data_IF_238850487727
#
_entry.id   IF_238850487727
#
_cell.length_a   1.000
_cell.length_b   1.000
_cell.length_c   1.000
_cell.angle_alpha   90.00
_cell.angle_beta   90.00
_cell.angle_gamma   90.00
#
_symmetry.space_group_name_H-M   'P 1'
#
loop_
_entity.id
_entity.type
_entity.pdbx_description
1 polymer ?
#
# COMPACT_ATOMS: atom_id res chain seq x y z
N UNK A 1 -18.22 40.04 -40.75
CA UNK A 1 -17.54 40.16 -41.82
C UNK A 1 -15.84 39.86 -41.89
N UNK A 2 -15.95 39.30 -42.85
CA UNK A 2 -14.30 39.00 -43.58
C UNK A 2 -14.17 39.91 -44.69
N UNK A 3 -12.67 40.19 -44.83
CA UNK A 3 -12.43 41.08 -46.02
C UNK A 3 -11.17 40.72 -47.19
N UNK A 4 -11.00 40.43 -48.08
CA UNK A 4 -10.79 40.20 -49.17
C UNK A 4 -9.58 41.16 -50.14
N UNK A 5 -8.58 41.33 -49.73
CA UNK A 5 -7.92 42.59 -50.78
C UNK A 5 -6.97 41.73 -52.21
N UNK A 6 -6.75 42.52 -52.42
CA UNK A 6 -6.21 41.57 -53.76
C UNK A 6 -4.98 43.26 -53.88
N UNK A 7 -3.70 42.79 -54.14
CA UNK A 7 -2.72 43.95 -54.25
C UNK A 7 -3.43 44.82 -55.33
N UNK A 8 -3.03 46.23 -55.35
CA UNK A 8 -3.52 47.86 -56.21
C UNK A 8 -5.06 47.33 -56.16
N UNK A 9 -5.79 46.70 -55.49
CA UNK A 9 -7.52 46.63 -55.49
C UNK A 9 -8.24 46.96 -54.27
N UNK A 10 -9.20 48.24 -54.19
CA UNK A 10 -10.37 47.98 -53.02
C UNK A 10 -10.53 46.84 -51.94
N UNK A 11 -10.69 46.83 -50.84
CA UNK A 11 -10.94 45.50 -49.96
C UNK A 11 -12.48 45.46 -50.25
N UNK A 12 -12.63 43.98 -50.39
CA UNK A 12 -14.58 43.30 -50.19
C UNK A 12 -14.93 42.89 -49.16
N UNK A 13 -15.64 43.39 -48.76
CA UNK A 13 -16.40 42.88 -48.19
C UNK A 13 -16.70 41.36 -48.32
N UNK A 14 -16.77 40.67 -47.24
CA UNK A 14 -17.48 39.37 -47.47
C UNK A 14 -18.39 38.89 -46.29
N UNK A 15 -19.93 39.32 -45.95
CA UNK A 15 -20.78 38.87 -44.93
C UNK A 15 -20.58 37.40 -44.60
N UNK A 16 -21.24 37.33 -43.74
CA UNK A 16 -21.50 36.00 -42.95
C UNK A 16 -20.14 35.04 -42.65
N UNK A 17 -18.82 35.55 -43.05
CA UNK A 17 -17.77 35.05 -42.47
C UNK A 17 -17.65 34.52 -40.80
N UNK A 18 -17.42 33.88 -40.51
CA UNK A 18 -17.53 33.28 -38.83
C UNK A 18 -16.04 32.37 -38.57
N UNK A 19 -15.25 33.39 -37.67
CA UNK A 19 -14.15 32.57 -37.28
C UNK A 19 -14.23 31.79 -36.41
N UNK A 20 -14.13 29.99 -36.21
CA UNK A 20 -14.10 29.36 -35.21
C UNK A 20 -13.98 29.69 -33.83
N UNK A 21 -14.47 29.29 -33.21
CA UNK A 21 -14.15 29.26 -32.27
C UNK A 21 -12.61 28.42 -31.61
N UNK A 22 -11.46 28.73 -30.86
CA UNK A 22 -10.38 27.87 -30.67
C UNK A 22 -11.13 26.79 -29.96
N UNK A 23 -10.68 24.97 -30.58
CA UNK A 23 -11.12 24.15 -29.92
C UNK A 23 -9.67 23.84 -29.11
N UNK A 24 -9.96 23.77 -27.58
CA UNK A 24 -8.80 23.13 -26.79
C UNK A 24 -9.08 21.46 -27.10
N UNK A 25 -7.91 20.76 -27.41
CA UNK A 25 -7.98 19.54 -27.60
C UNK A 25 -8.58 18.61 -26.37
N UNK A 26 -9.01 18.34 -25.96
CA UNK A 26 -9.34 16.70 -24.73
C UNK A 26 -8.21 16.55 -24.26
N UNK A 27 -8.36 16.64 -23.56
CA UNK A 27 -7.31 15.58 -22.83
C UNK A 27 -7.61 14.31 -22.36
N UNK A 28 -6.77 13.27 -23.67
CA UNK A 28 -7.19 11.80 -23.79
C UNK A 28 -7.51 11.46 -22.27
N UNK A 29 -8.23 10.24 -22.07
CA UNK A 29 -9.02 9.50 -21.23
C UNK A 29 -7.77 7.84 -21.21
N UNK A 30 -7.37 7.51 -20.07
CA UNK A 30 -6.10 6.19 -20.20
C UNK A 30 -7.78 5.01 -20.31
N UNK A 31 -7.05 3.82 -20.81
CA UNK A 31 -7.64 2.65 -21.55
C UNK A 31 -7.94 2.29 -20.33
N UNK A 32 -9.45 1.38 -20.37
CA UNK A 32 -10.28 0.90 -19.35
C UNK A 32 -9.03 -0.17 -18.96
N UNK A 33 -8.18 -0.77 -18.14
CA UNK A 33 -8.09 -2.10 -17.78
C UNK A 33 -8.54 -3.49 -17.69
N UNK A 34 -8.46 -4.04 -18.47
CA UNK A 34 -9.09 -5.60 -17.81
C UNK A 34 -9.85 -6.01 -16.63
N UNK A 35 -8.50 -5.90 -15.82
CA UNK A 35 -8.26 -5.85 -14.77
C UNK A 35 -7.20 -5.66 -13.73
N UNK A 36 -7.23 -5.14 -12.47
CA UNK A 36 -5.99 -4.43 -11.69
C UNK A 36 -5.95 -6.34 -10.95
N UNK A 37 -4.58 -6.65 -11.04
CA UNK A 37 -3.94 -7.69 -10.01
C UNK A 37 -3.67 -7.23 -8.93
N UNK A 38 -4.03 -7.65 -7.72
CA UNK A 38 -3.13 -7.68 -6.49
C UNK A 38 -2.83 -9.07 -6.13
N UNK A 39 -1.13 -9.30 -5.94
CA UNK A 39 -0.51 -10.29 -6.03
C UNK A 39 0.13 -10.33 -4.38
N UNK A 40 -0.49 -10.71 -3.08
CA UNK A 40 0.24 -10.83 -1.78
C UNK A 40 1.58 -11.43 -1.89
N UNK A 41 2.68 -11.02 -1.65
CA UNK A 41 3.91 -11.69 -1.27
C UNK A 41 4.22 -12.10 0.04
N UNK A 42 4.92 -13.31 0.05
CA UNK A 42 4.85 -13.86 1.28
C UNK A 42 5.46 -12.89 2.44
N UNK A 43 6.18 -11.67 2.35
CA UNK A 43 6.80 -10.56 3.32
C UNK A 43 5.59 -10.21 3.87
N UNK A 44 3.93 -10.00 3.53
CA UNK A 44 3.20 -9.22 3.50
C UNK A 44 2.85 -8.18 2.30
N UNK A 45 3.68 -7.92 1.36
CA UNK A 45 3.46 -6.78 0.61
C UNK A 45 2.60 -7.16 -0.43
N UNK A 46 1.89 -6.40 -1.41
CA UNK A 46 1.27 -6.65 -2.61
C UNK A 46 1.95 -5.71 -3.85
N UNK A 47 2.01 -7.04 -4.48
CA UNK A 47 2.46 -6.20 -6.33
C UNK A 47 1.36 -6.41 -6.94
N UNK A 48 0.69 -4.84 -7.34
CA UNK A 48 0.08 -4.48 -8.35
C UNK A 48 0.15 -4.63 -9.69
N UNK A 49 -0.43 -5.06 -10.36
CA UNK A 49 -0.20 -5.44 -12.08
C UNK A 49 -1.29 -5.18 -12.59
N UNK A 50 -1.89 -4.07 -13.40
CA UNK A 50 -3.13 -3.76 -14.22
C UNK A 50 -3.02 -4.34 -15.66
N UNK A 51 -3.84 -4.83 -16.03
CA UNK A 51 -3.43 -5.52 -17.23
C UNK A 51 -4.23 -5.05 -17.93
N UNK A 52 -3.29 -4.10 -19.02
CA UNK A 52 -4.30 -3.55 -20.73
C UNK A 52 -4.79 -4.46 -21.03
N UNK A 53 -5.87 -4.06 -21.87
CA UNK A 53 -7.04 -4.94 -23.22
C UNK A 53 -5.61 -5.31 -24.34
N UNK A 54 -5.85 -6.28 -24.81
CA UNK A 54 -5.21 -6.65 -25.96
C UNK A 54 -3.77 -7.39 -25.48
N UNK A 55 -3.14 -7.31 -24.31
CA UNK A 55 -2.22 -7.56 -23.64
C UNK A 55 -1.01 -6.33 -23.85
N UNK A 56 -0.01 -6.55 -22.88
CA UNK A 56 1.39 -5.38 -22.79
C UNK A 56 1.07 -4.81 -21.91
N UNK A 57 1.67 -3.97 -20.98
CA UNK A 57 2.12 -3.04 -20.11
C UNK A 57 1.89 -2.18 -20.07
N UNK A 58 1.45 -1.05 -19.11
CA UNK A 58 1.10 0.24 -19.05
C UNK A 58 2.60 0.92 -19.25
N UNK A 59 2.75 2.11 -19.27
CA UNK A 59 3.93 3.07 -19.27
C UNK A 59 4.27 2.72 -18.14
N UNK A 60 5.81 2.99 -17.59
CA UNK A 60 5.97 3.93 -16.26
C UNK A 60 5.82 4.96 -15.67
N UNK A 61 5.46 5.15 -14.76
CA UNK A 61 4.66 6.59 -13.88
C UNK A 61 3.25 6.69 -14.00
N UNK A 62 2.51 5.30 -14.86
CA UNK A 62 1.16 5.22 -14.66
C UNK A 62 1.14 5.13 -13.39
N UNK A 63 -0.08 5.43 -12.58
CA UNK A 63 -0.86 5.88 -11.47
C UNK A 63 -1.84 4.55 -11.34
N UNK A 64 -2.08 3.68 -10.06
CA UNK A 64 -3.47 3.02 -9.95
C UNK A 64 -3.14 3.23 -8.33
N UNK A 65 -4.48 3.50 -8.51
CA UNK A 65 -5.35 4.00 -7.52
C UNK A 65 -6.59 2.26 -6.95
N UNK A 66 -6.54 1.61 -6.09
CA UNK A 66 -6.94 0.68 -5.34
C UNK A 66 -7.87 1.29 -3.87
N UNK A 67 -8.74 0.48 -3.05
CA UNK A 67 -9.59 1.13 -2.05
C UNK A 67 -8.45 0.78 -1.21
N UNK A 68 -8.70 1.66 0.06
CA UNK A 68 -7.94 1.51 1.29
C UNK A 68 -9.27 1.51 2.84
N UNK A 69 -8.81 1.57 3.83
CA UNK A 69 -8.92 1.68 4.64
C UNK A 69 -9.98 3.31 4.77
N UNK A 70 -11.37 3.04 5.78
CA UNK A 70 -12.28 4.13 5.69
C UNK A 70 -12.57 4.84 4.72
N UNK A 71 -12.83 4.59 3.44
CA UNK A 71 -13.25 5.05 2.31
C UNK A 71 -11.96 5.64 1.47
N UNK A 72 -10.83 5.66 2.17
CA UNK A 72 -9.33 6.37 1.41
C UNK A 72 -9.10 5.26 0.03
N UNK A 73 -7.95 6.03 -0.52
CA UNK A 73 -7.50 5.64 -1.89
C UNK A 73 -6.05 5.09 -2.02
N UNK A 74 -5.14 4.23 -1.61
CA UNK A 74 -3.99 3.52 -2.37
C UNK A 74 -3.40 4.18 -3.19
N UNK A 75 -2.40 4.62 -3.53
CA UNK A 75 -2.24 5.01 -4.78
C UNK A 75 -0.85 4.36 -4.90
N UNK A 76 -0.35 3.58 -6.54
CA UNK A 76 0.12 2.89 -6.37
C UNK A 76 1.12 3.16 -7.85
N UNK A 77 2.59 3.37 -8.41
CA UNK A 77 3.23 3.83 -9.38
C UNK A 77 3.63 2.58 -9.71
N UNK A 78 3.46 2.59 -11.21
CA UNK A 78 4.09 1.48 -11.91
C UNK A 78 5.29 1.61 -12.37
N UNK A 79 5.68 0.46 -12.34
CA UNK A 79 7.66 0.68 -12.83
C UNK A 79 7.36 0.17 -14.43
N UNK A 80 8.79 -0.18 -14.88
CA UNK A 80 9.34 -0.22 -16.33
C UNK A 80 8.75 -2.00 -16.30
N UNK A 81 8.60 -2.84 -15.52
CA UNK A 81 8.01 -4.38 -15.44
C UNK A 81 6.51 -4.53 -15.85
N UNK A 82 5.74 -3.15 -15.74
CA UNK A 82 4.09 -2.79 -15.12
C UNK A 82 3.78 -3.38 -14.36
N UNK A 83 4.50 -3.23 -13.40
CA UNK A 83 4.20 -3.44 -11.48
C UNK A 83 4.52 -2.63 -10.50
N UNK A 84 3.82 -2.61 -9.60
CA UNK A 84 3.79 -1.63 -8.84
C UNK A 84 3.90 -2.53 -7.41
N UNK A 85 4.65 -2.18 -6.47
CA UNK A 85 4.51 -2.52 -4.69
C UNK A 85 3.80 -1.33 -3.95
N UNK A 86 2.69 -2.10 -3.31
CA UNK A 86 2.34 -1.62 -1.99
C UNK A 86 3.13 -2.38 -0.58
N UNK A 87 3.93 -1.63 0.21
CA UNK A 87 4.46 -2.33 1.51
C UNK A 87 3.33 -2.79 2.18
N UNK A 88 3.61 -3.82 3.09
CA UNK A 88 2.15 -4.30 3.99
C UNK A 88 1.83 -3.39 4.89
N UNK A 89 2.89 -2.26 5.33
CA UNK A 89 2.00 -1.66 6.72
C UNK A 89 0.94 -0.16 6.34
N UNK A 90 1.42 -0.38 4.61
CA UNK A 90 0.09 0.30 3.65
C UNK A 90 -0.94 -0.29 3.47
N UNK A 91 -0.82 -1.63 3.72
CA UNK A 91 -2.53 -2.27 3.18
C UNK A 91 -3.54 -2.14 4.56
N UNK A 92 -4.44 -2.10 3.94
CA UNK A 92 -5.68 -2.23 5.06
C UNK A 92 -5.62 -3.57 6.22
N UNK A 93 -6.25 -2.97 7.12
CA UNK A 93 -6.51 -4.34 8.85
C UNK A 93 -7.09 -5.18 7.91
N UNK A 94 -8.13 -4.98 7.24
CA UNK A 94 -9.32 -6.23 6.63
C UNK A 94 -8.91 -5.71 5.06
N UNK A 95 -9.42 -6.76 4.22
CA UNK A 95 -9.68 -6.76 2.68
C UNK A 95 -10.29 -5.78 2.62
N UNK A 96 -10.48 -5.13 1.19
CA UNK A 96 -11.09 -3.69 1.43
C UNK A 96 -11.59 -3.88 -0.15
N UNK A 97 -13.32 -4.24 -0.66
CA UNK A 97 -13.35 -4.17 -1.61
C UNK A 97 -14.02 -3.38 -2.52
N UNK A 98 -13.98 -3.06 -3.23
CA UNK A 98 -14.37 -1.58 -4.28
C UNK A 98 -14.02 -1.34 -5.75
N UNK A 99 -13.50 -0.67 -6.15
CA UNK A 99 -12.86 0.30 -7.15
C UNK A 99 -11.78 0.81 -7.64
N UNK A 100 -11.00 0.00 -8.23
CA UNK A 100 -9.80 0.62 -8.68
C UNK A 100 -9.81 1.76 -10.02
N UNK A 101 -8.73 2.59 -10.32
CA UNK A 101 -8.77 2.93 -11.26
C UNK A 101 -6.94 2.86 -11.85
N UNK A 102 -6.87 3.47 -13.31
CA UNK A 102 -5.72 3.43 -13.73
C UNK A 102 -5.32 4.66 -14.54
N UNK A 103 -4.40 5.64 -14.40
CA UNK A 103 -4.15 6.75 -14.88
C UNK A 103 -2.68 7.11 -15.44
N UNK A 104 -2.45 6.92 -16.72
CA UNK A 104 -1.37 7.35 -17.80
C UNK A 104 -0.70 8.70 -17.76
N UNK A 105 0.32 8.84 -17.29
CA UNK A 105 0.79 9.95 -17.50
C UNK A 105 0.63 10.88 -18.54
N UNK A 106 -0.02 12.27 -18.16
CA UNK A 106 -0.59 13.21 -19.24
C UNK A 106 -1.87 12.52 -19.66
N UNK A 107 -2.70 11.84 -19.41
CA UNK A 107 -3.84 11.32 -19.60
C UNK A 107 -4.95 11.58 -18.30
N UNK A 108 -6.31 11.53 -18.65
CA UNK A 108 -7.27 11.61 -17.79
C UNK A 108 -7.29 10.13 -16.98
N UNK A 109 -7.98 9.62 -15.36
CA UNK A 109 -8.32 8.46 -14.81
C UNK A 109 -8.87 7.63 -16.20
N UNK A 110 -9.19 5.93 -16.20
CA UNK A 110 -9.55 5.33 -16.59
C UNK A 110 -11.02 5.03 -16.11
N UNK A 111 -12.02 4.42 -16.67
CA UNK A 111 -12.90 4.10 -16.36
C UNK A 111 -12.83 3.18 -15.30
N UNK A 112 -13.75 3.04 -13.90
CA UNK A 112 -13.22 1.80 -12.84
C UNK A 112 -13.47 0.33 -13.06
N UNK A 113 -12.62 -0.32 -12.28
CA UNK A 113 -12.54 -1.80 -12.28
C UNK A 113 -12.75 -2.19 -11.01
N UNK A 114 -13.22 -2.92 -10.58
CA UNK A 114 -13.76 -4.04 -9.38
C UNK A 114 -12.63 -4.33 -9.05
N UNK A 115 -11.92 -4.53 -7.50
CA UNK A 115 -10.69 -4.86 -7.37
C UNK A 115 -11.01 -4.98 -5.59
N UNK A 116 -10.19 -6.05 -4.98
CA UNK A 116 -10.20 -6.25 -3.66
C UNK A 116 -8.82 -6.02 -3.27
N UNK A 117 -8.81 -5.06 -2.22
CA UNK A 117 -7.16 -4.80 -1.81
C UNK A 117 -7.10 -5.65 -0.31
N UNK A 118 -6.29 -6.42 -0.36
CA UNK A 118 -6.12 -7.61 0.42
C UNK A 118 -5.50 -6.84 2.04
N UNK A 119 -5.97 -7.51 2.88
CA UNK A 119 -5.39 -7.50 4.50
C UNK A 119 -4.05 -7.46 4.40
N UNK A 120 -3.61 -6.46 5.11
CA UNK A 120 -2.11 -6.40 5.84
C UNK A 120 -1.63 -7.81 6.33
N UNK A 121 -0.83 -8.58 6.43
CA UNK A 121 -0.40 -9.23 7.62
C UNK A 121 0.49 -8.93 8.46
N UNK A 122 0.20 -9.42 9.56
CA UNK A 122 0.38 -8.91 11.08
C UNK A 122 1.74 -9.98 11.60
N UNK A 123 2.58 -9.50 11.98
CA UNK A 123 3.35 -10.13 12.41
C UNK A 123 3.29 -11.18 13.67
N UNK A 124 4.38 -12.27 13.63
CA UNK A 124 3.73 -13.09 15.49
C UNK A 124 4.69 -12.64 16.22
N UNK A 125 4.04 -13.01 17.85
CA UNK A 125 5.29 -12.95 19.03
C UNK A 125 5.30 -14.62 19.35
N UNK A 126 6.37 -14.98 19.68
CA UNK A 126 6.41 -16.67 19.88
C UNK A 126 7.43 -16.62 21.16
N UNK A 127 6.28 -17.29 22.23
CA UNK A 127 6.99 -17.36 23.70
C UNK A 127 7.29 -18.46 23.82
N UNK A 128 8.88 -18.74 24.07
CA UNK A 128 9.19 -20.13 24.51
C UNK A 128 9.80 -20.36 25.93
N UNK A 129 9.37 -20.89 26.63
CA UNK A 129 9.90 -20.79 28.22
C UNK A 129 11.01 -22.20 28.43
N UNK A 130 11.93 -21.57 28.98
CA UNK A 130 13.02 -22.41 29.38
C UNK A 130 12.49 -23.45 30.18
N UNK A 131 12.47 -24.76 30.36
CA UNK A 131 11.80 -25.67 31.19
C UNK A 131 13.10 -26.19 32.40
N UNK A 132 14.20 -25.46 32.78
CA UNK A 132 15.20 -25.46 33.60
C UNK A 132 15.48 -24.18 34.61
N UNK A 133 14.89 -22.73 33.77
CA UNK A 133 14.59 -22.10 34.54
C UNK A 133 13.66 -20.92 34.88
N UNK A 134 12.37 -21.19 33.68
CA UNK A 134 11.38 -20.67 33.85
C UNK A 134 11.48 -19.18 32.77
N UNK A 135 12.36 -18.97 32.59
CA UNK A 135 12.62 -18.03 31.80
C UNK A 135 11.90 -17.91 30.90
N UNK A 136 11.23 -16.75 29.69
CA UNK A 136 10.63 -17.18 28.28
C UNK A 136 11.37 -16.29 27.72
N UNK A 137 11.90 -16.69 26.23
CA UNK A 137 12.72 -16.16 25.29
C UNK A 137 11.42 -15.87 24.51
N UNK A 138 11.29 -14.63 23.75
CA UNK A 138 10.50 -13.75 23.42
C UNK A 138 11.28 -13.83 21.91
N UNK A 139 10.30 -14.41 21.14
CA UNK A 139 10.48 -13.94 19.68
C UNK A 139 9.48 -13.90 18.38
N UNK A 140 10.29 -12.25 18.24
CA UNK A 140 9.11 -11.35 17.13
C UNK A 140 9.38 -12.02 15.74
N UNK A 141 8.86 -12.25 14.62
CA UNK A 141 9.01 -12.94 13.90
C UNK A 141 8.00 -11.78 12.67
N UNK A 142 8.80 -11.12 11.82
CA UNK A 142 8.10 -10.82 10.37
C UNK A 142 7.20 -11.25 9.50
N UNK A 143 5.89 -11.11 9.08
CA UNK A 143 5.29 -11.56 8.19
C UNK A 143 6.34 -12.44 6.90
N UNK A 144 5.41 -13.42 6.85
CA UNK A 144 6.81 -14.26 5.62
C UNK A 144 7.81 -15.06 6.54
N UNK A 145 8.41 -14.52 7.79
CA UNK A 145 9.86 -15.02 8.73
C UNK A 145 10.67 -13.69 7.97
N UNK A 146 11.83 -13.88 9.03
CA UNK A 146 12.67 -12.96 9.23
C UNK A 146 12.28 -12.12 10.30
N UNK A 147 13.51 -12.15 10.99
CA UNK A 147 14.19 -11.60 12.31
C UNK A 147 13.93 -9.65 12.45
N UNK A 148 13.78 -9.28 13.57
CA UNK A 148 13.85 -7.84 13.86
C UNK A 148 15.04 -7.70 13.87
N UNK A 149 15.18 -6.55 13.51
CA UNK A 149 16.77 -6.40 14.04
C UNK A 149 16.94 -5.77 15.79
N UNK A 150 17.86 -5.62 16.13
CA UNK A 150 18.54 -5.28 17.62
C UNK A 150 17.98 -3.92 17.84
N UNK A 151 17.59 -3.49 18.68
CA UNK A 151 16.90 -2.40 19.88
C UNK A 151 15.21 -2.09 19.21
N UNK A 152 14.78 -3.46 18.57
CA UNK A 152 13.30 -3.31 18.52
C UNK A 152 12.73 -3.97 20.19
N UNK A 153 11.36 -3.08 20.71
CA UNK A 153 11.16 -3.38 21.93
C UNK A 153 10.13 -4.08 21.33
N UNK A 154 9.56 -5.18 22.12
CA UNK A 154 8.39 -6.44 22.35
C UNK A 154 7.36 -6.21 23.55
N UNK A 155 6.33 -5.42 23.67
CA UNK A 155 5.51 -5.45 24.48
C UNK A 155 4.82 -6.51 24.33
N UNK A 156 4.53 -7.83 25.82
CA UNK A 156 3.27 -8.61 25.88
C UNK A 156 2.62 -8.32 27.09
N UNK A 157 1.56 -9.07 26.91
CA UNK A 157 0.57 -9.29 27.97
C UNK A 157 1.11 -9.54 29.23
N UNK A 158 1.03 -8.62 30.34
CA UNK A 158 1.51 -8.88 32.12
C UNK A 158 0.43 -8.63 32.25
N UNK A 159 0.51 -9.15 34.06
CA UNK A 159 -0.28 -8.76 35.39
C UNK A 159 -1.00 -7.35 35.40
N UNK A 160 -0.09 -6.88 35.83
CA UNK A 160 0.31 -5.38 36.20
C UNK A 160 -0.03 -4.04 34.91
N UNK A 161 0.29 -4.87 33.83
CA UNK A 161 0.87 -4.38 32.31
C UNK A 161 1.34 -4.75 31.50
N UNK A 162 1.27 -4.18 30.79
CA UNK A 162 2.24 -4.77 29.11
C UNK A 162 3.98 -4.86 30.30
N UNK A 163 4.94 -6.33 29.76
CA UNK A 163 5.93 -6.52 29.37
C UNK A 163 6.63 -6.25 28.29
N UNK A 164 7.61 -5.56 29.05
CA UNK A 164 8.86 -4.82 27.36
C UNK A 164 9.80 -5.33 27.73
N UNK A 165 10.19 -5.85 26.40
CA UNK A 165 11.80 -6.93 26.16
C UNK A 165 12.44 -6.23 24.99
N UNK A 166 13.76 -5.85 24.84
CA UNK A 166 13.87 -5.66 24.11
C UNK A 166 14.46 -6.94 23.22
N UNK A 167 15.13 -6.48 22.23
CA UNK A 167 15.48 -7.56 20.83
C UNK A 167 16.83 -7.33 20.92
N UNK A 168 17.78 -8.55 21.21
CA UNK A 168 19.46 -8.67 21.18
C UNK A 168 19.63 -8.63 19.39
N UNK A 169 20.87 -8.97 18.81
CA UNK A 169 21.25 -9.15 17.45
C UNK A 169 21.22 -10.66 16.95
N UNK A 170 20.74 -11.68 18.16
CA UNK A 170 20.14 -12.98 17.38
C UNK A 170 18.35 -12.64 16.61
N UNK A 171 17.84 -11.86 17.23
CA UNK A 171 16.51 -11.52 16.95
C UNK A 171 15.39 -11.58 17.77
N UNK A 172 15.95 -12.16 19.51
CA UNK A 172 15.28 -12.77 20.21
C UNK A 172 15.05 -11.61 21.81
N UNK A 173 14.34 -11.82 22.42
CA UNK A 173 14.59 -11.35 23.98
C UNK A 173 14.25 -11.89 25.06
N UNK A 174 14.68 -12.08 26.14
CA UNK A 174 14.46 -12.93 27.40
C UNK A 174 14.01 -12.20 28.19
N UNK A 175 12.69 -12.66 29.17
CA UNK A 175 12.07 -12.42 30.53
C UNK A 175 12.42 -13.13 31.70
N UNK A 176 12.88 -12.72 32.80
CA UNK A 176 13.36 -13.86 33.25
C UNK A 176 11.80 -14.16 33.98
N UNK A 177 12.02 -15.24 35.24
CA UNK A 177 10.91 -15.62 35.88
C UNK A 177 10.05 -15.04 36.46
N UNK A 178 11.03 -14.34 37.23
CA UNK A 178 10.38 -13.25 38.24
C UNK A 178 9.30 -11.97 37.47
N UNK A 179 9.60 -11.95 36.03
CA UNK A 179 8.42 -10.75 35.57
C UNK A 179 7.62 -11.55 34.82
N UNK A 180 7.50 -12.54 34.96
CA UNK A 180 6.42 -13.45 34.72
C UNK A 180 4.89 -13.43 35.52
N UNK A 181 4.05 -13.18 34.64
CA UNK A 181 2.35 -13.02 35.61
C UNK A 181 2.47 -14.54 35.91
N UNK A 182 1.80 -14.34 37.28
CA UNK A 182 1.50 -15.82 37.89
C UNK A 182 0.79 -16.91 36.74
N UNK A 183 -0.09 -16.46 35.88
CA UNK A 183 -0.98 -16.95 35.39
C UNK A 183 -1.00 -16.31 33.92
N UNK A 184 -1.28 -17.06 32.95
CA UNK A 184 -1.32 -16.97 31.58
C UNK A 184 -2.26 -15.70 31.39
N UNK A 185 -1.70 -14.96 30.64
CA UNK A 185 -2.35 -13.41 30.31
C UNK A 185 -2.67 -12.91 28.96
N UNK A 186 -3.65 -13.69 28.54
CA UNK A 186 -3.85 -13.42 27.05
C UNK A 186 -4.37 -11.85 26.92
N UNK A 187 -3.71 -11.66 25.26
CA UNK A 187 -3.74 -10.09 24.86
C UNK A 187 -3.40 -9.97 23.78
N UNK A 188 -3.21 -8.46 23.46
CA UNK A 188 -2.81 -7.69 22.26
C UNK A 188 -1.38 -7.69 22.74
N UNK A 189 -0.13 -7.82 22.33
CA UNK A 189 0.79 -7.47 22.09
C UNK A 189 1.35 -6.38 21.32
N UNK A 190 2.76 -5.65 21.58
CA UNK A 190 3.18 -4.84 20.46
C UNK A 190 4.57 -5.20 19.83
N UNK A 191 5.22 -4.85 18.62
CA UNK A 191 6.29 -4.78 18.56
C UNK A 191 6.86 -3.24 17.55
N UNK A 192 7.20 -3.07 18.28
CA UNK A 192 8.09 -1.66 18.06
C UNK A 192 9.29 -1.57 17.31
N UNK A 193 9.67 -1.35 16.23
CA UNK A 193 11.23 -1.00 15.55
C UNK A 193 11.95 0.09 15.86
N UNK A 194 12.98 0.33 16.09
CA UNK A 194 13.41 2.07 16.19
C UNK A 194 13.03 2.53 15.04
N UNK A 195 12.33 3.71 15.42
CA UNK A 195 12.29 4.99 14.34
C UNK A 195 10.59 4.17 13.66
N UNK A 196 10.34 3.80 13.85
CA UNK A 196 9.11 3.15 13.71
C UNK A 196 7.32 2.92 14.67
N UNK A 197 6.25 3.49 13.83
CA UNK A 197 5.35 2.92 14.65
C UNK A 197 5.25 1.60 15.42
N UNK A 198 4.01 1.29 16.19
CA UNK A 198 4.14 0.11 17.18
C UNK A 198 3.23 -0.36 15.99
N UNK A 199 2.84 -1.74 15.58
CA UNK A 199 2.61 -3.01 15.28
C UNK A 199 1.98 -3.73 16.36
N UNK A 200 0.60 -3.64 16.11
CA UNK A 200 -0.21 -4.66 17.04
C UNK A 200 -0.20 -5.87 17.04
N UNK A 201 -0.11 -7.15 17.57
CA UNK A 201 -0.31 -8.32 17.23
C UNK A 201 -1.11 -9.27 18.20
N UNK A 202 -2.34 -9.36 17.67
CA UNK A 202 -3.44 -10.18 18.32
C UNK A 202 -2.91 -11.46 19.16
N UNK A 203 -3.39 -11.89 19.91
CA UNK A 203 -3.29 -13.35 20.63
C UNK A 203 -2.26 -13.77 21.00
N UNK A 204 -1.55 -12.88 21.65
CA UNK A 204 -0.08 -13.49 22.73
C UNK A 204 -0.69 -13.89 23.87
N UNK A 205 0.36 -14.75 24.16
CA UNK A 205 -0.58 -15.68 25.51
C UNK A 205 0.91 -16.29 25.89
#
# INVERSE_FOLDING_TARGET
TGKITEPGKPAVEVPNVTTPAKVTPETPETEKPVEIEITPQPNGDAIVTPKKPGGGTYPPGTKVEIPGEDGNTITVEIGKDGSGKVPNDKLPKKAVPGTGTVTEPNKKPSQPVNVTTPARKTPTIELKPDPKTGDVTVTPQRPGGGTYPPGTTVEIPGEDGPITVEIGKDGKGKVPNDKLPKKDVPGTGKITEPGKPAVEVPNVT
#
